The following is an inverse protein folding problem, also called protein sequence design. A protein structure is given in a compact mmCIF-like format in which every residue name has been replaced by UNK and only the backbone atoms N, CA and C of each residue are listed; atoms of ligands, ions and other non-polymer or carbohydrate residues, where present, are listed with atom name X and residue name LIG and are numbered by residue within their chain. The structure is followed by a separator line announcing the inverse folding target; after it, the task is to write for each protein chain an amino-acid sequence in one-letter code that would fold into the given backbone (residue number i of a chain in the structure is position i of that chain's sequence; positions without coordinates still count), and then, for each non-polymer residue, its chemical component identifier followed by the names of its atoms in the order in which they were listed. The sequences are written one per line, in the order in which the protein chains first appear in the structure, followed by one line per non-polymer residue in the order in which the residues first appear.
data_IF_341018658027
#
_entry.id   IF_341018658027
#
_cell.length_a   1.000
_cell.length_b   1.000
_cell.length_c   1.000
_cell.angle_alpha   90.00
_cell.angle_beta   90.00
_cell.angle_gamma   90.00
#
_symmetry.space_group_name_H-M   'P 1'
#
loop_
_entity.id
_entity.type
_entity.pdbx_description
1 polymer ?
#
# COMPACT_ATOMS: atom_id res chain seq x y z
N UNK A 1 23.60 12.13 0.10
CA UNK A 1 22.43 12.58 0.30
C UNK A 1 21.29 12.16 1.00
N UNK A 2 20.88 11.52 2.21
CA UNK A 2 19.85 10.61 3.01
C UNK A 2 19.25 12.15 3.30
N UNK A 3 17.71 11.71 3.06
CA UNK A 3 16.86 12.19 3.34
C UNK A 3 16.60 11.42 4.48
N UNK A 4 17.03 12.17 6.13
CA UNK A 4 16.47 12.31 7.16
C UNK A 4 14.90 12.56 7.26
N UNK A 5 13.76 11.59 7.61
CA UNK A 5 12.77 11.47 7.48
C UNK A 5 12.26 11.59 9.23
N UNK A 6 13.18 11.85 10.06
CA UNK A 6 12.92 11.62 11.58
C UNK A 6 12.10 12.78 12.49
N UNK A 7 11.46 13.87 11.28
CA UNK A 7 11.11 14.87 12.11
C UNK A 7 9.56 14.38 12.79
N UNK A 8 9.59 14.15 13.91
CA UNK A 8 8.20 14.03 14.45
C UNK A 8 7.21 15.04 14.50
N UNK A 9 6.50 15.50 14.09
CA UNK A 9 5.22 17.00 13.96
C UNK A 9 4.92 16.73 15.34
N UNK A 10 4.83 17.48 15.63
CA UNK A 10 4.02 17.99 16.93
C UNK A 10 2.64 17.91 16.89
N UNK A 11 1.69 17.17 17.46
CA UNK A 11 0.46 17.18 17.36
C UNK A 11 -0.53 18.44 17.84
N UNK A 12 -0.70 19.30 17.41
CA UNK A 12 -1.46 20.77 17.54
C UNK A 12 -3.07 20.36 17.50
N UNK A 13 -3.23 19.92 19.13
CA UNK A 13 -4.15 20.27 19.95
C UNK A 13 -4.78 21.43 20.40
N UNK A 14 -5.20 22.13 19.32
CA UNK A 14 -5.93 24.10 19.90
C UNK A 14 -6.83 23.96 19.07
N UNK A 15 -8.32 23.58 19.93
CA UNK A 15 -9.27 23.44 19.34
C UNK A 15 -10.33 24.83 19.64
N UNK A 16 -10.06 25.34 18.57
CA UNK A 16 -11.01 26.34 18.31
C UNK A 16 -12.73 25.99 17.52
N UNK A 17 -13.25 26.25 18.77
CA UNK A 17 -14.66 25.97 19.21
C UNK A 17 -15.51 26.39 18.31
N UNK A 18 -15.45 27.41 17.39
CA UNK A 18 -16.37 28.14 16.47
C UNK A 18 -16.00 28.03 15.01
N UNK A 19 -15.02 26.96 14.39
CA UNK A 19 -14.75 26.57 12.97
C UNK A 19 -15.80 25.63 12.63
N UNK A 20 -16.68 25.47 11.42
CA UNK A 20 -17.44 24.73 10.82
C UNK A 20 -16.70 23.48 10.46
N UNK A 21 -17.26 22.21 10.91
CA UNK A 21 -15.92 21.10 10.96
C UNK A 21 -15.85 20.83 9.31
N UNK A 22 -14.81 21.00 8.54
CA UNK A 22 -14.36 20.75 7.66
C UNK A 22 -14.33 19.49 7.59
N UNK A 23 -15.34 18.29 6.99
CA UNK A 23 -14.87 17.40 7.18
C UNK A 23 -13.97 16.67 6.22
N UNK A 24 -12.67 16.09 6.84
CA UNK A 24 -11.10 15.53 6.46
C UNK A 24 -11.93 14.72 5.02
N UNK A 25 -12.79 14.44 4.42
CA UNK A 25 -12.42 13.45 3.25
C UNK A 25 -11.79 13.92 2.41
N UNK A 26 -11.32 12.68 2.06
CA UNK A 26 -10.66 12.35 0.73
C UNK A 26 -11.63 13.07 -0.21
N UNK A 27 -11.17 13.88 -1.16
CA UNK A 27 -12.35 14.24 -2.16
C UNK A 27 -12.79 13.59 -2.97
N UNK A 28 -12.45 12.24 -3.27
CA UNK A 28 -12.65 11.39 -4.13
C UNK A 28 -13.67 10.08 -3.46
N UNK A 29 -13.87 9.89 -2.27
CA UNK A 29 -14.80 9.49 -1.88
C UNK A 29 -16.19 10.25 -1.21
N UNK A 30 -17.40 10.36 -2.31
CA UNK A 30 -18.08 10.42 -1.73
C UNK A 30 -18.96 10.51 0.05
N UNK A 31 -18.16 9.34 0.69
CA UNK A 31 -18.36 9.36 2.17
C UNK A 31 -17.81 9.74 3.01
N UNK A 32 -17.70 10.22 3.72
CA UNK A 32 -17.07 10.67 5.38
C UNK A 32 -15.64 9.43 5.15
N UNK A 33 -14.76 9.46 6.32
CA UNK A 33 -14.26 8.57 6.62
C UNK A 33 -14.63 7.26 7.04
N UNK A 34 -16.04 7.31 7.61
CA UNK A 34 -16.78 5.92 7.65
C UNK A 34 -17.63 5.23 6.66
N UNK A 35 -17.18 5.75 5.92
CA UNK A 35 -18.04 4.84 4.36
C UNK A 35 -17.16 3.98 3.98
N UNK A 36 -17.10 3.07 3.64
CA UNK A 36 -16.68 1.88 2.82
C UNK A 36 -16.12 2.51 1.45
N UNK A 37 -15.53 2.25 0.98
CA UNK A 37 -14.59 3.12 -0.11
C UNK A 37 -15.20 2.36 -1.44
N UNK A 38 -15.88 3.32 -2.45
CA UNK A 38 -16.69 2.02 -3.67
C UNK A 38 -15.39 2.02 -4.29
N UNK A 39 -15.10 0.67 -5.23
CA UNK A 39 -14.57 0.46 -6.15
C UNK A 39 -14.59 1.06 -7.42
N UNK A 40 -13.30 1.23 -8.03
CA UNK A 40 -13.48 2.04 -9.02
C UNK A 40 -14.09 1.24 -10.07
N UNK A 41 -13.93 0.24 -10.51
CA UNK A 41 -14.45 -0.61 -11.43
C UNK A 41 -14.15 -0.62 -12.67
N UNK A 42 -14.71 -1.82 -13.48
CA UNK A 42 -14.61 -1.72 -15.02
C UNK A 42 -14.03 -0.74 -15.90
N UNK A 43 -14.81 0.14 -15.61
CA UNK A 43 -14.80 1.40 -16.73
C UNK A 43 -13.48 2.60 -16.19
N UNK A 44 -12.98 2.10 -15.00
CA UNK A 44 -11.49 3.02 -14.76
C UNK A 44 -10.29 3.02 -15.49
N UNK A 45 -9.30 3.74 -15.07
CA UNK A 45 -7.94 3.34 -16.15
C UNK A 45 -7.09 2.60 -15.46
N UNK A 46 -7.52 2.59 -13.84
CA UNK A 46 -7.24 1.72 -13.11
C UNK A 46 -7.29 0.07 -13.40
N UNK A 47 -8.28 -0.29 -13.24
CA UNK A 47 -8.85 -1.45 -14.14
C UNK A 47 -8.19 -2.05 -15.33
N UNK A 48 -8.59 -0.99 -16.62
CA UNK A 48 -7.83 -0.89 -17.79
C UNK A 48 -6.20 -1.09 -17.56
N UNK A 49 -5.56 -0.78 -16.67
CA UNK A 49 -4.69 -0.69 -17.10
C UNK A 49 -3.28 -1.72 -16.10
N UNK A 50 -4.12 -2.29 -15.25
CA UNK A 50 -3.74 -3.14 -14.32
C UNK A 50 -3.67 -4.50 -14.25
N UNK A 51 -4.90 -4.18 -15.36
CA UNK A 51 -5.07 -5.85 -15.84
C UNK A 51 -4.84 -5.78 -17.18
N UNK A 52 -4.10 -5.41 -17.68
CA UNK A 52 -2.96 -5.56 -19.12
C UNK A 52 -2.06 -6.50 -18.80
N UNK A 53 -1.86 -7.45 -19.62
CA UNK A 53 -0.26 -8.24 -19.66
C UNK A 53 0.51 -8.04 -19.69
N UNK A 54 1.01 -6.35 -20.42
CA UNK A 54 2.14 -5.80 -19.81
C UNK A 54 2.47 -5.28 -18.63
N UNK A 55 1.27 -5.43 -17.79
CA UNK A 55 1.59 -5.49 -16.48
C UNK A 55 2.33 -6.43 -15.82
N UNK A 56 2.14 -7.22 -16.11
CA UNK A 56 3.02 -9.02 -15.62
C UNK A 56 4.59 -8.52 -15.95
N UNK A 57 5.30 -7.49 -16.76
CA UNK A 57 6.84 -7.49 -16.99
C UNK A 57 6.79 -6.20 -15.75
N UNK A 58 5.74 -5.55 -15.22
CA UNK A 58 6.20 -4.62 -14.21
C UNK A 58 6.45 -5.02 -13.09
N UNK A 59 5.84 -6.36 -12.73
CA UNK A 59 5.57 -7.04 -11.52
C UNK A 59 7.29 -6.89 -10.45
N UNK A 60 8.32 -7.47 -12.05
CA UNK A 60 9.28 -7.60 -11.28
C UNK A 60 10.12 -5.95 -10.55
N UNK A 61 9.75 -5.09 -11.36
CA UNK A 61 10.18 -3.63 -10.97
C UNK A 61 9.35 -3.54 -9.70
N UNK A 62 8.28 -3.51 -9.93
CA UNK A 62 7.32 -3.13 -8.44
C UNK A 62 8.00 -3.68 -7.27
N UNK A 63 8.13 -5.07 -7.55
CA UNK A 63 8.53 -6.06 -6.36
C UNK A 63 10.04 -5.32 -5.69
N UNK A 64 10.82 -5.26 -6.86
CA UNK A 64 12.25 -4.61 -6.57
C UNK A 64 12.30 -3.35 -5.86
N UNK A 65 11.42 -2.37 -6.15
CA UNK A 65 11.24 -0.80 -6.21
C UNK A 65 10.78 -0.77 -4.72
N UNK A 66 9.93 -1.99 -4.36
CA UNK A 66 9.31 -1.89 -2.97
C UNK A 66 10.08 -2.00 -1.75
N UNK A 67 10.98 -3.30 -2.22
CA UNK A 67 12.08 -3.88 -1.41
C UNK A 67 13.50 -2.85 -0.80
N UNK A 68 13.34 -1.96 -1.88
CA UNK A 68 14.25 -0.74 -1.76
C UNK A 68 13.93 0.29 -0.62
N UNK A 69 12.56 0.01 0.29
CA UNK A 69 12.84 1.02 1.03
C UNK A 69 13.21 -0.13 2.13
N UNK A 70 14.09 0.98 3.49
CA UNK A 70 14.66 0.05 4.27
C UNK A 70 14.11 -1.05 5.54
N UNK A 71 12.60 0.08 5.51
CA UNK A 71 11.41 -0.77 6.53
C UNK A 71 11.22 -1.91 5.69
N UNK A 72 10.37 -2.00 4.57
CA UNK A 72 10.46 -3.12 3.55
C UNK A 72 11.22 -4.00 3.71
N UNK A 73 12.14 -4.21 3.40
CA UNK A 73 13.46 -4.56 3.01
C UNK A 73 13.64 -5.59 4.35
N UNK A 74 13.71 -5.20 5.59
CA UNK A 74 13.72 -5.64 6.70
C UNK A 74 12.64 -6.42 7.25
N UNK A 75 11.03 -5.87 6.87
CA UNK A 75 9.87 -6.81 6.75
C UNK A 75 9.80 -8.38 5.88
N UNK A 76 10.90 -8.46 4.75
CA UNK A 76 10.73 -9.21 4.18
C UNK A 76 11.67 -9.89 4.64
N UNK A 77 13.04 -9.74 4.91
CA UNK A 77 14.11 -10.54 5.80
C UNK A 77 13.37 -11.23 6.91
N UNK A 78 12.78 -10.50 7.49
CA UNK A 78 12.39 -11.48 8.92
C UNK A 78 10.99 -12.17 9.12
N UNK A 79 10.43 -11.76 8.13
CA UNK A 79 8.79 -12.36 8.61
C UNK A 79 8.15 -12.60 7.32
N UNK A 80 9.28 -12.59 5.82
CA UNK A 80 8.91 -13.56 4.62
C UNK A 80 9.61 -15.09 4.10
N UNK A 81 9.24 -15.85 4.21
CA UNK A 81 10.14 -17.22 3.93
C UNK A 81 10.10 -16.70 1.76
N UNK A 82 10.32 -15.57 1.57
CA UNK A 82 10.50 -14.93 0.24
C UNK A 82 12.09 -15.63 -0.01
N UNK A 83 13.17 -16.02 0.42
CA UNK A 83 14.26 -16.49 0.44
C UNK A 83 14.27 -17.82 0.15
N UNK A 84 13.42 -18.98 0.65
CA UNK A 84 13.23 -20.04 0.45
C UNK A 84 12.21 -20.38 -0.43
N UNK A 85 10.88 -19.75 -0.72
CA UNK A 85 10.00 -20.11 -1.55
C UNK A 85 10.07 -18.92 -2.32
N UNK A 86 10.76 -17.96 -3.20
CA UNK A 86 10.38 -16.91 -3.84
C UNK A 86 8.99 -16.82 -4.81
N UNK A 87 9.08 -17.97 -5.52
CA UNK A 87 7.98 -18.22 -6.93
C UNK A 87 6.55 -18.57 -6.00
N UNK A 88 6.71 -19.63 -5.06
CA UNK A 88 5.32 -20.06 -4.31
C UNK A 88 5.09 -18.60 -3.70
N UNK A 89 6.05 -17.78 -2.98
CA UNK A 89 5.62 -16.46 -2.27
C UNK A 89 4.78 -15.59 -3.17
N UNK A 90 5.35 -15.51 -4.50
CA UNK A 90 4.71 -14.48 -5.27
C UNK A 90 3.36 -14.93 -5.71
N UNK A 91 3.55 -16.07 -6.08
CA UNK A 91 1.83 -17.05 -6.89
C UNK A 91 1.31 -16.61 -5.77
N UNK A 92 1.56 -17.04 -4.29
CA UNK A 92 0.15 -16.26 -3.21
C UNK A 92 0.17 -15.25 -3.02
N UNK A 93 0.70 -14.13 -3.47
CA UNK A 93 0.65 -12.43 -3.49
C UNK A 93 -0.58 -12.07 -4.68
N UNK A 94 -0.54 -12.96 -5.95
CA UNK A 94 -0.76 -11.99 -7.17
C UNK A 94 -2.59 -11.95 -6.30
N UNK A 95 -3.18 -13.60 -6.25
CA UNK A 95 -4.98 -13.13 -6.33
C UNK A 95 -5.28 -11.99 -5.25
N UNK A 96 -4.63 -11.86 -3.87
CA UNK A 96 -4.78 -10.57 -2.86
C UNK A 96 -4.83 -9.36 -3.94
N UNK A 97 -3.02 -8.71 -4.51
CA UNK A 97 -3.40 -8.12 -4.97
C UNK A 97 -4.25 -7.08 -5.76
N UNK A 98 -4.41 -8.29 -6.99
CA UNK A 98 -5.43 -8.62 -8.16
C UNK A 98 -6.78 -8.12 -7.55
N UNK A 99 -7.01 -8.85 -6.56
CA UNK A 99 -8.55 -8.76 -5.85
C UNK A 99 -8.77 -7.28 -5.15
N UNK A 100 -7.63 -6.60 -4.88
CA UNK A 100 -8.30 -5.48 -4.56
C UNK A 100 -8.38 -4.05 -5.80
N UNK A 101 -7.96 -4.71 -6.90
CA UNK A 101 -8.14 -3.87 -8.26
C UNK A 101 -9.94 -4.73 -8.59
N UNK A 102 -9.70 -6.23 -9.05
CA UNK A 102 -10.24 -6.74 -9.81
C UNK A 102 -11.98 -7.61 -8.71
N UNK A 103 -12.21 -7.28 -7.78
CA UNK A 103 -12.98 -8.20 -6.77
C UNK A 103 -14.41 -7.36 -7.35
N UNK A 104 -14.60 -6.54 -7.52
CA UNK A 104 -15.85 -5.46 -7.65
C UNK A 104 -15.89 -5.26 -6.16
N UNK A 105 -17.24 -5.63 -5.55
CA UNK A 105 -18.01 -5.72 -4.79
C UNK A 105 -17.55 -6.04 -3.30
N UNK A 106 -16.84 -7.51 -3.72
CA UNK A 106 -15.82 -8.10 -2.63
C UNK A 106 -14.73 -7.29 -2.18
N UNK A 107 -14.03 -5.94 -3.52
CA UNK A 107 -13.10 -5.35 -3.30
C UNK A 107 -13.00 -4.93 -1.46
N UNK A 108 -13.28 -4.03 -1.20
CA UNK A 108 -13.49 -3.79 0.51
C UNK A 108 -12.75 -4.68 1.79
N UNK A 109 -13.48 -5.70 1.19
CA UNK A 109 -13.31 -7.13 2.33
C UNK A 109 -11.97 -7.54 1.47
N UNK A 110 -11.44 -7.81 0.33
CA UNK A 110 -10.16 -8.39 -0.12
C UNK A 110 -8.93 -7.26 0.72
N UNK A 111 -9.46 -6.49 0.32
CA UNK A 111 -8.57 -5.20 0.78
C UNK A 111 -8.58 -4.88 2.26
N UNK A 112 -9.15 -5.17 3.11
CA UNK A 112 -9.48 -5.89 4.45
C UNK A 112 -8.60 -6.92 5.23
N UNK A 113 -8.69 -7.80 3.99
CA UNK A 113 -8.13 -9.05 3.72
C UNK A 113 -6.40 -8.99 4.20
N UNK A 114 -6.13 -8.01 3.02
CA UNK A 114 -4.40 -7.30 2.86
C UNK A 114 -4.24 -6.23 3.93
N UNK A 115 -4.67 -5.83 4.50
CA UNK A 115 -4.07 -5.16 5.37
C UNK A 115 -4.01 -6.12 7.12
N UNK A 116 -4.79 -6.50 7.00
CA UNK A 116 -4.96 -7.72 8.31
C UNK A 116 -3.84 -8.69 8.58
N UNK A 117 -3.11 -8.90 7.10
CA UNK A 117 -2.40 -9.38 6.66
C UNK A 117 -1.02 -8.57 7.56
N UNK A 118 -1.43 -7.66 6.64
CA UNK A 118 0.04 -6.65 7.30
C UNK A 118 0.41 -6.15 8.78
N UNK A 119 -1.01 -6.37 9.72
CA UNK A 119 -1.24 -5.75 11.16
C UNK A 119 0.35 -6.27 12.08
N UNK A 120 0.30 -7.31 11.67
CA UNK A 120 1.56 -8.51 12.64
C UNK A 120 2.98 -8.06 11.86
N UNK A 121 3.44 -7.17 10.98
CA UNK A 121 4.44 -7.08 10.43
C UNK A 121 5.16 -5.71 10.99
N UNK A 122 5.41 -6.00 12.11
CA UNK A 122 6.58 -4.90 12.70
C UNK A 122 7.22 -5.40 13.15
N UNK A 123 8.78 -4.66 13.84
CA UNK A 123 10.21 -5.20 14.55
C UNK A 123 10.53 -4.33 14.47
N UNK A 124 11.72 -4.57 14.49
CA UNK A 124 13.50 -3.45 15.21
C UNK A 124 14.04 -4.18 13.98
N UNK A 125 15.22 -3.54 13.27
CA UNK A 125 15.77 -4.25 11.95
C UNK A 125 17.27 -3.76 12.75
N UNK A 126 18.23 -4.82 11.68
CA UNK A 126 19.51 -4.96 12.22
C UNK A 126 20.10 -3.50 12.55
N UNK A 127 19.66 -2.32 12.56
CA UNK A 127 20.22 -1.18 12.93
C UNK A 127 19.46 -0.18 14.24
N UNK A 128 18.47 -0.95 14.47
CA UNK A 128 18.15 -0.99 15.60
C UNK A 128 16.71 0.15 15.52
N UNK A 129 16.56 0.16 14.21
CA UNK A 129 15.51 0.93 14.17
C UNK A 129 14.02 0.27 13.93
N UNK A 130 12.67 0.74 14.31
CA UNK A 130 11.81 0.34 14.80
C UNK A 130 10.83 0.26 13.16
N UNK A 131 10.10 -0.66 12.74
CA UNK A 131 9.28 -0.74 11.47
C UNK A 131 8.09 -1.36 11.73
N UNK A 132 7.14 -1.04 11.22
CA UNK A 132 5.91 -1.30 11.03
C UNK A 132 5.05 -1.68 9.13
N UNK A 133 4.77 -2.44 9.08
CA UNK A 133 4.53 -2.63 7.28
C UNK A 133 3.45 -1.76 7.25
N UNK A 134 2.23 -1.00 8.25
CA UNK A 134 1.16 0.49 8.14
C UNK A 134 1.48 1.00 8.82
N UNK A 135 3.07 1.62 9.16
CA UNK A 135 3.44 2.71 8.93
C UNK A 135 3.40 3.74 7.67
N UNK A 136 2.28 4.56 8.05
CA UNK A 136 1.82 5.51 6.45
C UNK A 136 3.32 5.97 5.94
N UNK A 137 3.86 5.85 5.67
CA UNK A 137 5.02 6.04 5.16
C UNK A 137 5.62 4.69 4.34
N UNK A 138 6.00 3.93 4.70
CA UNK A 138 5.83 2.62 4.33
C UNK A 138 4.78 2.10 3.74
N UNK A 139 3.44 2.51 4.01
CA UNK A 139 2.15 2.07 3.15
C UNK A 139 2.31 2.64 2.03
N UNK A 140 2.26 3.89 2.18
CA UNK A 140 2.30 4.93 0.93
C UNK A 140 3.52 4.30 -0.09
N UNK A 141 4.58 4.29 0.16
CA UNK A 141 5.86 4.28 -0.59
C UNK A 141 5.38 2.59 -1.65
N UNK A 142 5.02 1.78 -0.39
CA UNK A 142 4.52 0.41 -1.54
C UNK A 142 3.36 0.37 -2.56
N UNK A 143 2.28 0.99 -2.14
CA UNK A 143 0.90 1.74 -3.13
C UNK A 143 2.06 2.78 -4.06
N UNK A 144 2.71 3.85 -3.99
CA UNK A 144 3.23 4.43 -5.11
C UNK A 144 3.61 3.38 -5.97
N UNK A 145 4.53 2.50 -5.39
CA UNK A 145 5.21 1.47 -6.52
C UNK A 145 4.02 0.89 -7.60
N UNK A 146 2.88 0.61 -6.88
CA UNK A 146 1.61 -0.03 -8.16
C UNK A 146 1.20 0.81 -8.72
N UNK A 147 0.92 2.62 -8.20
CA UNK A 147 0.46 3.60 -8.90
C UNK A 147 1.76 3.51 -10.04
N UNK A 148 2.48 3.64 -9.84
CA UNK A 148 3.99 3.84 -11.03
C UNK A 148 3.87 2.32 -11.96
N UNK A 149 3.69 1.60 -11.50
CA UNK A 149 3.99 -0.29 -12.04
C UNK A 149 2.52 0.34 -13.05
N UNK A 150 1.90 0.48 -12.52
CA UNK A 150 0.45 0.98 -13.69
C UNK A 150 0.61 1.87 -14.88
N UNK A 151 1.40 3.09 -14.52
CA UNK A 151 2.08 3.99 -15.28
C UNK A 151 2.63 3.25 -16.89
N UNK A 152 3.50 2.58 -15.89
CA UNK A 152 4.63 1.99 -16.45
C UNK A 152 4.03 0.94 -17.67
N UNK A 153 3.10 0.09 -17.65
CA UNK A 153 2.42 -0.71 -18.85
C UNK A 153 1.78 -0.01 -19.33
N UNK A 154 0.86 1.27 -19.27
CA UNK A 154 0.18 2.21 -20.51
C UNK A 154 1.00 2.90 -21.22
N UNK A 155 2.60 2.86 -20.85
CA UNK A 155 3.14 2.98 -22.22
C UNK A 155 3.83 2.29 -22.86
#
# INVERSE_FOLDING_TARGET
MTQDTSATHPVNSSSDADSPAVAAGCPVTSGGYDALPEPLGPDSLTWKYFGQWTGLFQGPWAGSMQNMHPQLGAAVKEHSIFFMERMPRLLRSIYPIGGVVFDGHRAPVTGAQVRDYHIGLNGVDDQGRRYSALNPDVFYWAHATFFKSTLLAAE
#
